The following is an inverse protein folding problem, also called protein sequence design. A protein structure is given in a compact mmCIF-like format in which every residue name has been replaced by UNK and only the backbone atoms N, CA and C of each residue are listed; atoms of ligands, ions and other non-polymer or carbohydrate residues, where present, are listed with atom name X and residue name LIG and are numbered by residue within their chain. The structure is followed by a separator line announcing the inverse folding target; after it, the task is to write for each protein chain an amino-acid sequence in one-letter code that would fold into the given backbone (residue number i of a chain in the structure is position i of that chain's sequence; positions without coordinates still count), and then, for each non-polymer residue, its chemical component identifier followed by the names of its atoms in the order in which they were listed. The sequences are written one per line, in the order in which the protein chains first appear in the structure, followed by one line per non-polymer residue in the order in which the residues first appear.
data_IF_546612725992
#
_entry.id   IF_546612725992
#
_cell.length_a   1.000
_cell.length_b   1.000
_cell.length_c   1.000
_cell.angle_alpha   90.00
_cell.angle_beta   90.00
_cell.angle_gamma   90.00
#
_symmetry.space_group_name_H-M   'P 1'
#
loop_
_entity.id
_entity.type
_entity.pdbx_description
1 polymer ?
#
# COMPACT_ATOMS: atom_id res chain seq x y z
N UNK A 1 -7.73 20.48 13.11
CA UNK A 1 -7.86 20.82 11.35
C UNK A 1 -6.87 20.18 11.16
N UNK A 2 -6.74 19.39 10.00
CA UNK A 2 -5.48 18.94 8.89
C UNK A 2 -4.97 20.08 9.16
N UNK A 3 -3.18 20.20 8.85
CA UNK A 3 -2.48 21.06 8.73
C UNK A 3 -1.10 21.13 7.83
N UNK A 4 -1.48 21.83 6.76
CA UNK A 4 0.03 21.38 6.11
C UNK A 4 0.94 22.11 6.48
N UNK A 5 1.98 21.66 6.24
CA UNK A 5 3.66 21.37 6.61
C UNK A 5 4.28 21.09 5.83
N UNK A 6 5.68 22.33 5.26
CA UNK A 6 6.31 21.59 4.24
C UNK A 6 5.89 20.84 2.78
N UNK A 7 4.70 21.52 2.36
CA UNK A 7 4.28 21.10 1.40
C UNK A 7 3.33 19.97 1.37
N UNK A 8 3.47 19.32 2.58
CA UNK A 8 2.39 17.76 2.85
C UNK A 8 1.58 18.47 3.80
N UNK A 9 0.46 17.74 3.18
CA UNK A 9 -0.92 17.57 3.43
C UNK A 9 -1.40 16.38 4.46
N UNK A 10 -1.18 15.65 5.58
CA UNK A 10 -1.82 14.75 5.87
C UNK A 10 -3.49 14.94 5.46
N UNK A 11 -4.19 14.12 4.52
CA UNK A 11 -6.11 14.11 4.19
C UNK A 11 -6.65 12.84 4.47
N UNK A 12 -7.27 12.38 5.45
CA UNK A 12 -7.88 10.58 5.21
C UNK A 12 -6.60 9.94 5.25
N UNK A 13 -6.67 9.04 4.34
CA UNK A 13 -5.95 7.79 4.01
C UNK A 13 -4.37 8.18 3.22
N UNK A 14 -3.99 9.37 2.79
CA UNK A 14 -3.25 9.56 1.55
C UNK A 14 -2.95 11.35 2.54
N UNK A 15 -1.17 11.65 2.39
CA UNK A 15 -0.79 12.45 2.17
C UNK A 15 -0.37 13.05 0.79
N UNK A 16 -0.67 14.25 0.95
CA UNK A 16 -0.80 15.08 -0.13
C UNK A 16 0.21 15.88 -0.26
N UNK A 17 1.31 15.98 -1.48
CA UNK A 17 2.93 16.39 -1.21
C UNK A 17 2.64 17.16 -2.79
N UNK A 18 3.07 18.43 -2.76
CA UNK A 18 3.44 19.24 -4.13
C UNK A 18 4.89 19.71 -4.18
N UNK A 19 5.44 19.06 -4.55
CA UNK A 19 7.44 18.97 -5.35
C UNK A 19 6.85 19.83 -6.47
N UNK A 20 7.57 21.00 -6.47
CA UNK A 20 7.46 22.24 -7.47
C UNK A 20 6.22 22.75 -8.23
N UNK A 21 4.37 22.54 -7.26
CA UNK A 21 3.83 22.78 -7.88
C UNK A 21 3.06 21.94 -7.94
N UNK A 22 3.02 20.48 -8.21
CA UNK A 22 2.65 19.42 -9.07
C UNK A 22 1.91 18.67 -7.78
N UNK A 23 0.84 18.52 -7.65
CA UNK A 23 0.23 17.39 -6.88
C UNK A 23 0.27 16.17 -6.53
N UNK A 24 1.01 15.21 -5.88
CA UNK A 24 1.20 13.94 -5.43
C UNK A 24 0.76 13.57 -4.66
N UNK A 25 0.26 12.21 -4.52
CA UNK A 25 -0.11 11.32 -3.28
C UNK A 25 0.38 10.05 -3.00
N UNK A 26 0.63 10.17 -1.67
CA UNK A 26 1.41 8.93 -0.87
C UNK A 26 0.06 8.39 0.16
N UNK A 27 0.57 7.27 0.15
CA UNK A 27 -0.53 7.15 1.40
C UNK A 27 -0.04 6.98 2.68
N UNK A 28 -0.86 8.08 3.53
CA UNK A 28 -1.30 8.10 4.88
C UNK A 28 -1.68 7.13 6.05
N UNK A 29 -1.01 6.71 6.82
CA UNK A 29 -1.28 5.92 8.04
C UNK A 29 -1.07 6.32 8.95
N UNK A 30 -1.98 6.95 9.35
CA UNK A 30 -1.42 7.24 10.69
C UNK A 30 -1.24 6.98 12.34
N UNK A 31 -0.04 6.61 12.60
CA UNK A 31 0.34 6.54 13.91
C UNK A 31 0.54 4.77 13.93
N UNK A 32 0.21 4.10 12.47
CA UNK A 32 0.55 2.69 12.47
C UNK A 32 1.24 2.08 12.88
N UNK A 33 0.80 0.74 13.58
CA UNK A 33 2.21 0.05 14.64
C UNK A 33 2.12 -1.10 13.79
N UNK A 34 1.75 -1.04 12.46
CA UNK A 34 2.10 -2.46 11.26
C UNK A 34 1.68 -3.29 11.63
N UNK A 35 -0.18 -3.43 12.71
CA UNK A 35 -0.40 -4.76 12.87
C UNK A 35 -1.42 -4.88 12.61
N UNK A 36 -1.87 -5.86 11.90
CA UNK A 36 -2.56 -6.33 10.81
C UNK A 36 -3.12 -7.88 11.78
N UNK A 37 -4.22 -8.66 11.39
CA UNK A 37 -4.32 -9.87 11.96
C UNK A 37 -3.25 -11.05 11.56
N UNK A 38 -2.65 -11.91 12.26
CA UNK A 38 -1.65 -12.52 12.92
C UNK A 38 -2.25 -14.14 11.36
N UNK A 39 -1.03 -14.53 10.88
CA UNK A 39 -1.48 -15.66 10.10
C UNK A 39 -1.43 -16.68 10.35
N UNK A 40 -1.13 -16.99 11.93
CA UNK A 40 -0.53 -18.46 12.57
C UNK A 40 -2.14 -18.99 13.31
N UNK A 41 -2.98 -17.91 14.15
CA UNK A 41 -4.10 -18.29 14.66
C UNK A 41 -5.00 -19.24 13.59
N UNK A 42 -5.96 -20.23 14.11
CA UNK A 42 -7.05 -20.86 13.39
C UNK A 42 -7.80 -20.04 12.41
N UNK A 43 -7.17 -18.89 12.24
CA UNK A 43 -7.82 -18.03 10.93
C UNK A 43 -8.49 -18.86 9.78
N UNK A 44 -9.31 -18.50 9.07
CA UNK A 44 -9.58 -19.07 7.42
C UNK A 44 -8.58 -18.58 6.44
N UNK A 45 -7.82 -19.14 6.09
CA UNK A 45 -6.59 -18.92 5.14
C UNK A 45 -7.48 -17.75 3.95
N UNK A 46 -8.76 -17.74 3.57
CA UNK A 46 -8.94 -17.09 2.47
C UNK A 46 -8.87 -15.62 3.16
N UNK A 47 -9.31 -15.44 4.47
CA UNK A 47 -9.77 -14.32 5.02
C UNK A 47 -7.72 -13.59 5.13
N UNK A 48 -7.00 -14.42 5.38
CA UNK A 48 -5.94 -14.08 5.30
C UNK A 48 -5.34 -13.09 3.99
N UNK A 49 -5.74 -14.00 2.72
CA UNK A 49 -5.07 -13.57 1.66
C UNK A 49 -6.13 -12.60 1.02
N UNK A 50 -7.77 -12.21 1.75
CA UNK A 50 -8.41 -11.56 1.14
C UNK A 50 -7.58 -9.88 1.96
N UNK A 51 -7.04 -9.93 2.97
CA UNK A 51 -6.22 -9.04 3.69
C UNK A 51 -5.13 -8.59 2.85
N UNK A 52 -4.42 -9.59 2.71
CA UNK A 52 -3.24 -9.07 1.82
C UNK A 52 -3.29 -8.48 0.28
N UNK A 53 -4.40 -9.45 -0.57
CA UNK A 53 -4.79 -8.22 -1.67
C UNK A 53 -5.26 -7.25 -1.55
N UNK A 54 -6.38 -6.78 -0.37
CA UNK A 54 -6.87 -5.54 0.24
C UNK A 54 -5.79 -4.40 0.01
N UNK A 55 -4.80 -5.05 0.94
CA UNK A 55 -3.80 -4.23 1.46
C UNK A 55 -3.38 -3.78 0.32
N UNK A 56 -2.44 -4.34 -0.56
CA UNK A 56 -1.68 -4.19 -1.75
C UNK A 56 -2.29 -3.14 -2.84
N UNK A 57 -3.84 -3.65 -3.12
CA UNK A 57 -4.70 -3.27 -3.97
C UNK A 57 -5.05 -1.10 -3.39
N UNK A 58 -5.23 -1.00 -2.13
CA UNK A 58 -5.68 -0.13 -1.43
C UNK A 58 -4.17 0.86 -1.62
N UNK A 59 -2.99 0.44 -1.16
CA UNK A 59 -1.83 1.03 -1.48
C UNK A 59 -1.51 1.50 -2.71
N UNK A 60 -1.28 0.63 -4.00
CA UNK A 60 -1.19 1.08 -5.50
C UNK A 60 -2.05 2.17 -5.72
N UNK A 61 -3.56 1.89 -5.59
CA UNK A 61 -4.44 2.69 -5.59
C UNK A 61 -4.64 4.50 -5.19
N UNK A 62 -3.88 4.45 -3.91
CA UNK A 62 -3.87 5.76 -3.32
C UNK A 62 -2.34 6.33 -3.40
N UNK A 63 -1.44 5.55 -4.01
CA UNK A 63 -0.12 6.48 -3.95
C UNK A 63 0.03 6.46 -5.44
N UNK A 64 0.91 7.63 -6.16
CA UNK A 64 1.14 7.52 -7.31
C UNK A 64 2.46 6.79 -7.25
N UNK A 65 2.58 6.37 -8.70
CA UNK A 65 3.63 5.33 -8.90
C UNK A 65 5.10 5.48 -8.64
N UNK A 66 5.65 6.42 -8.40
CA UNK A 66 7.05 7.17 -8.15
C UNK A 66 6.95 6.81 -6.92
N UNK A 67 6.21 6.01 -6.28
CA UNK A 67 5.81 5.94 -4.38
C UNK A 67 5.81 4.34 -4.35
N UNK A 68 5.60 3.59 -5.06
CA UNK A 68 4.59 2.27 -5.07
C UNK A 68 5.93 1.18 -4.96
N UNK A 69 7.73 1.87 -4.93
CA UNK A 69 8.21 0.47 -4.12
C UNK A 69 8.67 0.75 -2.98
N UNK A 70 8.52 2.18 -2.47
CA UNK A 70 8.75 2.51 -1.17
C UNK A 70 7.46 2.07 -0.06
N UNK A 71 6.49 2.03 -0.66
CA UNK A 71 5.08 1.47 -0.21
C UNK A 71 5.44 -0.55 -0.33
N UNK A 72 5.62 -0.69 -1.39
CA UNK A 72 5.53 -2.04 -1.10
C UNK A 72 6.64 -2.76 -0.04
N UNK A 73 7.54 -2.11 0.06
CA UNK A 73 8.50 -2.67 0.84
C UNK A 73 8.26 -2.43 2.25
N UNK A 74 7.52 -1.47 2.26
CA UNK A 74 6.75 -1.52 4.03
C UNK A 74 5.65 -2.82 3.98
N UNK A 75 4.72 -2.57 3.18
CA UNK A 75 3.96 -3.66 3.14
C UNK A 75 4.55 -5.40 3.53
N UNK A 76 5.22 -5.41 2.79
CA UNK A 76 6.24 -6.93 3.33
C UNK A 76 6.87 -6.88 4.22
N UNK A 77 7.41 -5.90 4.82
CA UNK A 77 7.74 -6.06 6.55
C UNK A 77 6.58 -5.78 7.07
N UNK A 78 5.33 -5.31 6.85
CA UNK A 78 4.09 -5.58 7.61
C UNK A 78 3.79 -7.08 7.88
N UNK A 79 3.75 -7.97 6.04
CA UNK A 79 3.03 -8.84 6.13
C UNK A 79 3.98 -9.90 6.68
N UNK A 80 5.26 -10.08 6.94
CA UNK A 80 6.48 -10.63 7.48
C UNK A 80 5.73 -10.49 9.00
N UNK A 81 6.19 -9.15 9.44
CA UNK A 81 6.35 -8.99 11.01
C UNK A 81 4.55 -9.75 11.46
N UNK A 82 3.77 -10.16 10.99
CA UNK A 82 2.32 -10.68 11.05
C UNK A 82 2.41 -12.22 10.96
N UNK A 83 3.59 -12.57 10.74
CA UNK A 83 3.48 -14.04 10.39
C UNK A 83 2.86 -14.57 9.01
N UNK A 84 2.93 -14.01 8.22
CA UNK A 84 2.68 -14.17 6.69
C UNK A 84 3.98 -14.85 6.05
N UNK A 85 3.68 -16.12 5.17
CA UNK A 85 4.30 -16.73 4.75
C UNK A 85 5.06 -15.33 3.57
N UNK A 86 6.32 -15.52 3.25
CA UNK A 86 7.11 -14.48 2.15
C UNK A 86 6.63 -14.99 0.79
N UNK A 87 6.70 -15.99 0.68
CA UNK A 87 6.19 -16.84 -1.27
C UNK A 87 5.08 -16.48 -1.25
N UNK A 88 3.96 -16.21 -0.45
CA UNK A 88 2.57 -16.06 -0.23
C UNK A 88 2.27 -14.64 -0.73
N UNK A 89 2.83 -13.25 0.18
CA UNK A 89 3.07 -12.47 0.35
C UNK A 89 3.74 -11.94 -1.59
N UNK A 90 4.74 -11.84 -1.59
CA UNK A 90 5.29 -11.90 -3.04
C UNK A 90 4.62 -12.55 -3.67
N UNK A 91 3.97 -13.33 -4.10
CA UNK A 91 2.70 -13.97 -5.47
C UNK A 91 2.01 -13.09 -5.84
N UNK A 92 1.13 -12.96 -4.53
CA UNK A 92 0.05 -11.50 -4.49
C UNK A 92 0.62 -10.61 -4.60
N UNK A 93 1.69 -9.72 -4.22
CA UNK A 93 2.40 -8.67 -4.58
C UNK A 93 2.48 -8.20 -6.24
N UNK A 94 3.57 -9.37 -6.79
CA UNK A 94 3.63 -9.39 -8.33
C UNK A 94 2.32 -9.08 -8.70
N UNK A 95 1.43 -10.30 -8.44
CA UNK A 95 0.23 -10.65 -9.49
C UNK A 95 -0.91 -9.43 -9.73
N UNK A 96 -0.59 -8.64 -8.40
CA UNK A 96 -1.61 -7.32 -8.43
C UNK A 96 -0.85 -6.57 -9.01
N UNK A 97 0.55 -6.16 -8.69
CA UNK A 97 1.63 -4.84 -8.99
C UNK A 97 1.28 -4.99 -11.19
N UNK A 98 1.38 -6.33 -11.25
CA UNK A 98 1.18 -6.59 -13.20
C UNK A 98 -0.17 -5.99 -13.18
N UNK A 99 -1.13 -6.53 -12.85
CA UNK A 99 -2.67 -5.91 -13.35
C UNK A 99 -2.77 -4.71 -13.09
N UNK A 100 -2.23 -3.86 -11.95
CA UNK A 100 -2.70 -2.21 -11.86
C UNK A 100 -1.65 -1.48 -13.13
N UNK A 101 -0.57 -2.23 -13.04
CA UNK A 101 0.60 -1.73 -14.36
C UNK A 101 0.02 -1.63 -15.29
N UNK A 102 -0.33 -2.88 -15.90
CA UNK A 102 -1.17 -2.81 -17.75
C UNK A 102 -2.30 -2.02 -17.47
N UNK A 103 -3.28 -1.74 -16.83
CA UNK A 103 -4.39 -0.69 -16.69
C UNK A 103 -3.84 0.60 -16.28
N UNK A 104 -2.67 0.83 -15.71
CA UNK A 104 -1.92 2.21 -15.61
C UNK A 104 -1.05 2.64 -17.53
N UNK A 105 -0.33 1.91 -17.99
CA UNK A 105 0.19 1.81 -19.52
C UNK A 105 -0.99 2.22 -20.32
N UNK A 106 -1.91 1.08 -20.54
CA UNK A 106 -3.18 1.40 -21.36
C UNK A 106 -3.99 2.86 -21.34
N UNK A 107 -3.94 2.97 -19.85
CA UNK A 107 -4.86 4.67 -19.94
C UNK A 107 -3.72 6.56 -20.45
N UNK A 108 -2.91 5.66 -20.87
CA UNK A 108 -1.29 6.33 -21.40
C UNK A 108 -1.52 6.78 -22.72
N UNK A 109 -2.21 5.74 -23.99
CA UNK A 109 -2.44 5.96 -25.32
C UNK A 109 -4.00 6.32 -25.24
#
# INVERSE_FOLDING_TARGET
MEVEEGEQLPFLDVELIRPNGTLKKKLFRKSYAGIILNFRPHHNYRLNIEIVRNMIIQSLSLTDVEFWDEELDKLIKIFIGNGYPNEVTQRHIQAIFLRTNSKTTANIE
#
